data_IF_789459479886
#
_entry.id   IF_789459479886
#
_cell.length_a   1.000
_cell.length_b   1.000
_cell.length_c   1.000
_cell.angle_alpha   90.00
_cell.angle_beta   90.00
_cell.angle_gamma   90.00
#
_symmetry.space_group_name_H-M   'P 1'
#
loop_
_entity.id
_entity.type
_entity.pdbx_description
1 polymer ?
#
# COMPACT_ATOMS: atom_id res chain seq x y z
N UNK A 1 3.07 -15.72 -24.54
CA UNK A 1 4.06 -15.32 -23.52
C UNK A 1 3.88 -13.96 -23.45
N UNK A 2 3.26 -13.33 -22.88
CA UNK A 2 3.23 -11.76 -22.58
C UNK A 2 3.18 -11.35 -20.95
N UNK A 3 4.50 -11.15 -21.14
CA UNK A 3 4.45 -10.26 -19.40
C UNK A 3 4.20 -8.69 -19.51
N UNK A 4 2.67 -8.66 -19.35
CA UNK A 4 2.23 -7.18 -19.20
C UNK A 4 3.21 -6.43 -18.01
N UNK A 5 3.94 -5.67 -18.42
CA UNK A 5 4.94 -4.76 -17.70
C UNK A 5 4.02 -3.70 -16.64
N UNK A 6 3.76 -4.15 -15.39
CA UNK A 6 3.22 -3.11 -14.47
C UNK A 6 3.94 -2.29 -14.11
N UNK A 7 3.47 -0.87 -15.47
CA UNK A 7 4.65 0.51 -14.86
C UNK A 7 3.88 0.99 -13.87
N UNK A 8 4.30 0.94 -12.70
CA UNK A 8 3.91 2.01 -11.68
C UNK A 8 5.08 3.54 -12.26
N UNK A 9 4.26 4.49 -11.82
CA UNK A 9 4.54 5.57 -12.40
C UNK A 9 5.41 5.58 -11.18
N UNK A 10 6.82 5.84 -10.92
CA UNK A 10 7.72 6.40 -10.14
C UNK A 10 7.14 8.09 -10.02
N UNK A 11 6.66 8.26 -8.81
CA UNK A 11 6.68 10.11 -8.34
C UNK A 11 7.79 10.34 -8.22
N UNK A 12 8.45 11.13 -9.23
CA UNK A 12 9.38 12.05 -9.28
C UNK A 12 9.63 13.05 -7.81
N UNK A 13 10.09 12.58 -6.45
CA UNK A 13 10.10 13.37 -5.52
C UNK A 13 10.63 15.07 -5.81
N UNK A 14 10.15 15.88 -6.21
CA UNK A 14 11.09 17.30 -6.34
C UNK A 14 11.68 17.33 -4.32
N UNK A 15 12.72 17.36 -4.76
CA UNK A 15 13.22 17.97 -3.11
C UNK A 15 13.18 19.07 -2.96
N UNK A 16 12.43 19.07 -1.52
CA UNK A 16 11.97 20.57 -1.07
C UNK A 16 13.14 20.52 0.37
N UNK A 17 13.67 22.01 0.61
CA UNK A 17 14.71 21.74 1.76
C UNK A 17 14.05 21.27 2.89
N UNK A 18 14.45 20.67 3.82
CA UNK A 18 14.08 20.02 4.98
C UNK A 18 14.76 20.92 6.25
N UNK A 19 13.79 22.02 6.60
CA UNK A 19 14.06 23.28 7.26
C UNK A 19 14.41 22.07 8.92
N UNK A 20 15.68 21.90 9.62
CA UNK A 20 15.55 20.52 10.79
C UNK A 20 15.59 21.22 11.60
N UNK A 21 14.26 21.43 11.85
CA UNK A 21 13.50 21.84 13.41
C UNK A 21 13.38 20.45 14.00
N UNK A 22 13.85 19.94 14.78
CA UNK A 22 13.77 18.85 15.71
C UNK A 22 12.90 19.60 16.82
N UNK A 23 11.56 19.59 16.16
CA UNK A 23 10.22 19.27 17.24
C UNK A 23 10.61 18.00 17.32
N UNK A 24 10.47 17.69 19.39
CA UNK A 24 10.77 16.64 19.88
C UNK A 24 9.25 16.01 19.94
N UNK A 25 8.43 15.94 19.08
CA UNK A 25 6.69 15.55 18.82
C UNK A 25 6.90 14.43 19.92
N UNK A 26 5.79 14.66 20.97
CA UNK A 26 5.94 12.93 21.70
C UNK A 26 5.40 12.02 20.86
N UNK A 27 6.39 11.16 20.76
CA UNK A 27 5.92 10.46 19.71
C UNK A 27 4.72 9.44 20.02
N UNK A 28 4.37 9.32 21.62
CA UNK A 28 3.21 9.11 22.44
C UNK A 28 1.61 9.42 21.76
N UNK A 29 1.76 10.94 21.07
CA UNK A 29 0.71 11.45 20.91
C UNK A 29 0.63 11.22 19.79
N UNK A 30 1.04 10.58 18.36
CA UNK A 30 0.92 10.87 17.43
C UNK A 30 0.73 8.66 16.85
N UNK A 31 0.90 7.87 17.91
CA UNK A 31 0.47 6.73 17.86
C UNK A 31 -1.09 6.17 17.67
N UNK A 32 -1.66 7.18 18.10
CA UNK A 32 -3.10 7.19 17.95
C UNK A 32 -3.53 7.61 16.22
N UNK A 33 -3.29 9.08 15.56
CA UNK A 33 -3.27 9.44 14.51
C UNK A 33 -2.33 8.15 13.46
N UNK A 34 -1.61 8.02 13.95
CA UNK A 34 -0.91 7.10 12.83
C UNK A 34 -2.00 5.80 12.62
N UNK A 35 -2.15 5.00 13.77
CA UNK A 35 -3.12 3.50 14.01
C UNK A 35 -4.48 4.74 12.89
N UNK A 36 -5.37 5.15 13.32
CA UNK A 36 -6.18 5.56 12.13
C UNK A 36 -5.73 5.69 10.76
N UNK A 37 -4.84 6.21 10.80
CA UNK A 37 -4.37 6.96 9.40
C UNK A 37 -4.15 5.38 8.43
N UNK A 38 -3.35 4.69 9.00
CA UNK A 38 -2.92 3.04 8.65
C UNK A 38 -4.25 2.23 8.41
N UNK A 39 -5.72 2.21 9.12
CA UNK A 39 -6.78 1.79 9.74
C UNK A 39 -7.30 2.22 8.10
N UNK A 40 -7.68 3.43 8.20
CA UNK A 40 -8.09 4.26 6.92
C UNK A 40 -7.61 3.79 5.39
N UNK A 41 -6.61 4.45 5.50
CA UNK A 41 -5.52 3.69 4.33
C UNK A 41 -5.99 2.57 3.84
N UNK A 42 -5.74 0.92 5.23
CA UNK A 42 -6.10 -0.13 5.04
C UNK A 42 -7.62 -0.53 4.21
N UNK A 43 -8.52 0.31 4.78
CA UNK A 43 -9.94 0.32 3.87
C UNK A 43 -10.07 0.72 2.86
N UNK A 44 -9.46 2.10 2.20
CA UNK A 44 -9.30 2.91 0.83
C UNK A 44 -8.64 1.91 0.06
N UNK A 45 -7.48 1.23 0.99
CA UNK A 45 -6.85 0.00 -0.73
C UNK A 45 -6.62 -1.10 -0.58
N UNK A 46 -8.09 -1.64 0.32
CA UNK A 46 -8.61 -2.91 0.44
C UNK A 46 -8.93 -3.16 -0.46
N UNK A 47 -9.05 -4.50 -1.40
CA UNK A 47 -9.82 -4.82 -2.33
C UNK A 47 -11.32 -4.90 -1.96
N UNK A 48 -12.03 -3.99 -2.41
CA UNK A 48 -13.06 -4.42 -2.56
C UNK A 48 -14.17 -5.82 -2.47
N UNK A 49 -13.53 -6.74 -3.39
CA UNK A 49 -13.82 -8.26 -3.49
C UNK A 49 -12.49 -9.07 -3.38
N UNK A 50 -12.04 -9.49 -2.56
CA UNK A 50 -10.88 -10.27 -2.57
C UNK A 50 -11.24 -11.94 -3.55
N UNK A 51 -12.27 -12.12 -3.05
CA UNK A 51 -12.66 -13.53 -3.71
C UNK A 51 -13.31 -13.51 -5.07
N UNK A 52 -13.30 -12.28 -5.83
CA UNK A 52 -13.70 -12.41 -7.14
C UNK A 52 -12.14 -12.23 -7.52
N UNK A 53 -11.23 -11.67 -7.18
CA UNK A 53 -10.02 -11.72 -7.60
C UNK A 53 -9.32 -12.54 -7.29
N UNK A 54 -9.41 -13.58 -6.05
CA UNK A 54 -8.64 -14.99 -5.95
C UNK A 54 -9.19 -15.65 -7.44
N UNK A 55 -10.17 -15.77 -7.63
CA UNK A 55 -10.57 -16.61 -8.56
C UNK A 55 -10.32 -16.17 -9.96
N UNK A 56 -9.93 -14.93 -10.30
CA UNK A 56 -9.26 -14.08 -11.46
C UNK A 56 -7.90 -14.59 -11.42
N UNK A 57 -7.04 -14.33 -10.37
CA UNK A 57 -5.40 -14.89 -10.27
C UNK A 57 -5.64 -16.26 -10.61
N UNK A 58 -6.27 -17.00 -9.74
CA UNK A 58 -5.89 -18.40 -10.33
C UNK A 58 -6.10 -19.03 -11.60
N UNK A 59 -7.07 -18.60 -12.23
CA UNK A 59 -7.96 -18.86 -14.08
C UNK A 59 -6.36 -18.91 -14.22
N UNK A 60 -5.44 -17.65 -13.86
CA UNK A 60 -4.35 -17.42 -14.85
C UNK A 60 -2.74 -17.92 -14.37
N UNK A 61 -3.06 -18.05 -13.22
CA UNK A 61 -1.49 -17.99 -12.61
C UNK A 61 -1.43 -19.52 -11.82
N UNK A 62 -2.40 -20.23 -11.64
CA UNK A 62 -2.59 -21.21 -10.75
C UNK A 62 -2.58 -21.07 -9.18
N UNK A 63 -3.47 -21.73 -8.42
CA UNK A 63 -3.40 -22.08 -6.71
C UNK A 63 -2.50 -20.95 -5.96
N UNK A 64 -1.18 -21.29 -5.97
CA UNK A 64 0.16 -21.58 -4.98
C UNK A 64 0.36 -19.85 -5.76
N UNK A 65 0.06 -19.35 -6.82
CA UNK A 65 0.57 -17.84 -6.94
C UNK A 65 -0.45 -16.76 -6.43
N UNK A 66 -1.54 -17.42 -6.00
CA UNK A 66 -2.69 -16.29 -5.45
C UNK A 66 -3.02 -16.60 -4.19
N UNK A 67 -2.30 -17.75 -3.44
CA UNK A 67 -2.40 -17.35 -1.65
C UNK A 67 -1.96 -16.20 -1.23
N UNK A 68 -2.63 -15.40 -0.09
CA UNK A 68 -2.18 -14.15 0.35
C UNK A 68 -1.99 -14.54 1.75
N UNK A 69 -0.28 -14.90 2.24
CA UNK A 69 -0.06 -15.45 3.24
C UNK A 69 0.02 -13.58 3.91
#
# INVERSE_FOLDING_TARGET
>A
MTASCFSTPLPVAHALPVAHGRARVRVRGLLLPAVLGLVLGAALLAPEQPRAQAEICERHNGAAACRIW
#
